data_IF_505808490078
#
_entry.id   IF_505808490078
#
_cell.length_a   1.000
_cell.length_b   1.000
_cell.length_c   1.000
_cell.angle_alpha   90.00
_cell.angle_beta   90.00
_cell.angle_gamma   90.00
#
_symmetry.space_group_name_H-M   'P 1'
#
loop_
_entity.id
_entity.type
_entity.pdbx_description
1 polymer ?
#
# COMPACT_ATOMS: atom_id res chain seq x y z
N UNK A 1 -5.13 -15.01 1.76
CA UNK A 1 -6.15 -14.74 0.78
C UNK A 1 -6.50 -16.42 0.78
N UNK A 2 -8.19 -16.33 1.00
CA UNK A 2 -8.82 -17.43 0.79
C UNK A 2 -9.15 -17.78 -0.54
N UNK A 3 -8.16 -18.77 -1.02
CA UNK A 3 -8.45 -19.67 -1.91
C UNK A 3 -9.36 -19.87 -2.67
N UNK A 4 -10.38 -19.62 -3.29
CA UNK A 4 -11.44 -20.04 -4.02
C UNK A 4 -11.67 -21.82 -4.04
N UNK A 5 -12.43 -22.44 -3.60
CA UNK A 5 -12.37 -24.13 -3.48
C UNK A 5 -12.23 -23.84 -4.84
N UNK A 6 -12.07 -25.36 -5.69
CA UNK A 6 -12.21 -25.87 -7.04
C UNK A 6 -11.16 -24.80 -8.05
N UNK A 7 -10.83 -23.73 -7.59
CA UNK A 7 -10.16 -22.81 -8.48
C UNK A 7 -8.75 -23.70 -9.57
N UNK A 8 -8.83 -22.89 -10.60
CA UNK A 8 -7.25 -23.57 -11.27
C UNK A 8 -6.27 -23.64 -10.48
N UNK A 9 -5.71 -22.46 -9.28
CA UNK A 9 -4.43 -22.05 -8.66
C UNK A 9 -4.67 -23.37 -7.47
N UNK A 10 -5.64 -23.33 -7.07
CA UNK A 10 -6.20 -24.38 -5.65
C UNK A 10 -5.98 -26.43 -6.21
N UNK A 11 -6.44 -26.29 -7.67
CA UNK A 11 -6.21 -27.66 -8.22
C UNK A 11 -4.37 -28.07 -8.32
N UNK A 12 -4.29 -27.04 -9.04
CA UNK A 12 -2.46 -26.79 -8.93
C UNK A 12 -1.67 -27.05 -7.33
N UNK A 13 -1.91 -26.41 -6.61
CA UNK A 13 -1.72 -26.73 -5.88
C UNK A 13 -1.80 -28.21 -4.50
N UNK A 14 -2.87 -28.27 -4.75
CA UNK A 14 -3.51 -29.59 -4.68
C UNK A 14 -2.35 -30.92 -5.21
N UNK A 15 -2.30 -30.56 -6.37
CA UNK A 15 -1.35 -31.49 -7.48
C UNK A 15 0.36 -31.01 -6.87
N UNK A 16 0.36 -30.43 -6.53
CA UNK A 16 2.40 -30.07 -5.99
C UNK A 16 2.37 -30.57 -4.83
N UNK A 17 1.12 -30.72 -4.12
CA UNK A 17 1.25 -30.98 -2.72
C UNK A 17 1.13 -32.53 -2.40
N UNK A 18 -0.05 -33.27 -3.05
CA UNK A 18 0.33 -34.83 -3.50
C UNK A 18 1.74 -35.04 -4.11
N UNK A 19 2.47 -34.34 -5.23
CA UNK A 19 3.84 -34.95 -5.24
C UNK A 19 5.13 -34.57 -4.15
N UNK A 20 4.69 -34.07 -2.96
CA UNK A 20 5.96 -33.56 -2.14
C UNK A 20 6.60 -31.84 -2.66
N UNK A 21 6.17 -31.53 -3.75
CA UNK A 21 6.67 -30.64 -4.53
C UNK A 21 6.28 -29.35 -4.28
N UNK A 22 6.06 -29.06 -2.87
CA UNK A 22 5.23 -27.43 -2.39
C UNK A 22 5.44 -27.56 -0.76
N UNK A 23 6.09 -26.69 -0.42
CA UNK A 23 7.05 -26.51 0.83
C UNK A 23 5.39 -24.86 1.67
N UNK A 24 4.92 -25.12 2.33
CA UNK A 24 3.92 -23.89 2.71
C UNK A 24 4.61 -23.16 3.75
N UNK A 25 4.85 -21.79 3.83
CA UNK A 25 5.95 -20.91 4.65
C UNK A 25 4.75 -20.11 5.05
N UNK A 26 4.02 -20.15 6.34
CA UNK A 26 3.46 -19.24 6.83
C UNK A 26 3.81 -18.08 7.55
N UNK A 27 3.55 -17.01 7.12
CA UNK A 27 4.16 -15.44 7.50
C UNK A 27 3.33 -14.97 8.56
N UNK A 28 3.48 -14.60 9.82
CA UNK A 28 3.13 -14.63 10.84
C UNK A 28 3.11 -13.07 11.00
N UNK A 29 2.14 -12.17 12.07
CA UNK A 29 2.50 -11.33 12.33
C UNK A 29 3.37 -11.19 13.33
N UNK A 30 3.99 -10.10 13.36
CA UNK A 30 5.09 -9.66 14.53
C UNK A 30 4.70 -9.78 15.85
N UNK A 31 5.20 -10.57 16.74
CA UNK A 31 5.15 -10.35 18.27
C UNK A 31 5.23 -8.63 18.84
N UNK A 32 5.40 -8.87 20.00
CA UNK A 32 5.16 -7.42 20.45
C UNK A 32 6.73 -7.05 20.74
N UNK A 33 8.27 -8.22 20.84
CA UNK A 33 9.41 -8.34 20.96
C UNK A 33 9.83 -7.83 19.13
N UNK A 34 9.70 -8.54 18.15
CA UNK A 34 9.71 -8.27 16.91
C UNK A 34 8.80 -6.62 16.73
N UNK A 35 7.73 -6.63 17.19
CA UNK A 35 7.21 -4.73 17.02
C UNK A 35 8.52 -3.81 17.33
N UNK A 36 8.60 -3.99 18.60
CA UNK A 36 9.53 -3.13 19.52
C UNK A 36 11.23 -3.00 18.77
N UNK A 37 11.48 -3.87 18.29
CA UNK A 37 12.76 -4.51 17.67
C UNK A 37 12.41 -3.52 16.30
N UNK A 38 11.67 -3.51 15.39
CA UNK A 38 11.18 -2.92 14.30
C UNK A 38 11.07 -1.48 14.49
N UNK A 39 10.56 -1.16 15.47
CA UNK A 39 10.20 0.50 15.61
C UNK A 39 12.06 0.68 15.99
N UNK A 40 12.54 0.19 16.67
CA UNK A 40 13.66 0.27 17.46
C UNK A 40 14.95 0.66 16.14
N UNK A 41 14.55 -0.36 15.29
CA UNK A 41 15.30 0.13 14.10
C UNK A 41 15.13 1.13 13.22
N UNK A 42 14.14 1.76 13.52
CA UNK A 42 14.07 2.69 12.42
C UNK A 42 13.90 3.75 12.89
N UNK A 43 14.11 4.69 14.30
CA UNK A 43 13.39 5.19 15.30
C UNK A 43 15.14 5.50 16.45
N UNK A 44 15.76 4.41 16.60
CA UNK A 44 16.68 4.14 17.84
C UNK A 44 16.14 3.65 19.40
N UNK A 45 16.62 3.77 20.02
CA UNK A 45 16.34 2.79 21.46
C UNK A 45 15.59 4.47 21.95
N UNK A 46 16.22 5.73 22.17
CA UNK A 46 15.45 6.77 23.20
C UNK A 46 13.90 7.04 22.70
N UNK A 47 13.27 7.41 21.52
CA UNK A 47 11.97 7.21 20.89
C UNK A 47 11.05 6.48 21.80
N UNK A 48 11.72 5.36 22.16
CA UNK A 48 11.11 3.77 22.43
C UNK A 48 10.78 3.95 24.21
N UNK A 49 8.94 3.85 24.74
CA UNK A 49 8.94 3.35 25.82
C UNK A 49 8.27 2.53 25.95
N UNK A 50 8.13 1.47 26.88
CA UNK A 50 6.94 0.15 26.80
C UNK A 50 5.66 0.97 26.76
N UNK A 51 5.20 1.75 27.40
CA UNK A 51 3.94 2.57 26.75
C UNK A 51 3.84 3.00 25.47
N UNK A 52 4.95 3.50 24.59
CA UNK A 52 4.63 4.07 23.21
C UNK A 52 4.72 2.38 22.31
N UNK A 53 5.37 1.37 22.67
CA UNK A 53 5.26 0.16 22.07
C UNK A 53 4.19 -0.44 22.25
N UNK A 54 3.51 -0.80 23.40
CA UNK A 54 2.13 -1.32 23.65
C UNK A 54 0.86 -0.53 22.89
N UNK A 55 1.41 0.38 22.68
CA UNK A 55 0.12 1.62 21.95
C UNK A 55 0.06 1.00 20.80
N UNK A 56 1.70 0.69 19.45
CA UNK A 56 1.47 0.79 18.87
C UNK A 56 1.29 -0.80 18.23
N UNK A 57 1.59 -1.48 19.11
CA UNK A 57 0.85 -3.32 19.10
C UNK A 57 0.14 -3.11 19.24
N UNK A 58 -0.69 -2.68 20.27
CA UNK A 58 -2.04 -2.94 20.64
C UNK A 58 -3.25 -2.11 19.58
N UNK A 59 -2.51 -1.12 18.87
CA UNK A 59 -3.52 -1.08 17.32
C UNK A 59 -3.15 -1.72 16.34
N UNK A 60 -2.09 -2.12 16.17
CA UNK A 60 -1.38 -3.62 14.41
C UNK A 60 -1.56 -4.04 14.93
N UNK A 61 -1.69 -5.08 16.19
CA UNK A 61 -1.66 -6.22 16.42
C UNK A 61 -0.79 -6.93 16.11
N UNK A 62 0.61 -6.23 15.79
CA UNK A 62 1.77 -7.19 15.23
C UNK A 62 2.53 -6.80 13.60
N UNK A 63 0.75 -6.72 13.04
CA UNK A 63 1.01 -6.70 11.02
C UNK A 63 1.75 -5.51 10.85
N UNK A 64 3.25 -5.79 10.31
CA UNK A 64 4.47 -5.31 9.55
C UNK A 64 3.79 -3.97 8.66
N UNK A 65 3.30 -4.23 8.01
CA UNK A 65 2.68 -3.52 7.20
C UNK A 65 1.82 -2.11 7.79
N UNK A 66 0.87 -2.59 8.55
CA UNK A 66 -0.10 -1.57 9.71
C UNK A 66 1.00 -0.76 10.70
N UNK A 67 2.19 -1.48 11.27
CA UNK A 67 3.38 -1.01 12.09
C UNK A 67 4.21 0.45 11.36
N UNK A 68 4.45 -0.29 10.34
CA UNK A 68 4.74 0.56 9.74
C UNK A 68 4.29 1.66 9.09
N UNK A 69 2.91 1.43 8.59
CA UNK A 69 1.59 2.53 8.45
C UNK A 69 1.66 3.75 9.60
N UNK A 70 1.65 3.32 10.66
CA UNK A 70 0.99 4.03 11.71
C UNK A 70 2.07 4.90 11.84
N UNK A 71 3.56 4.48 12.11
CA UNK A 71 4.92 5.10 12.04
C UNK A 71 4.76 6.33 11.41
N UNK A 72 5.02 5.92 9.96
CA UNK A 72 4.90 6.61 9.07
C UNK A 72 3.90 8.32 9.52
N UNK A 73 2.76 7.56 9.22
CA UNK A 73 1.69 9.05 10.16
C UNK A 73 1.68 9.18 11.05
N UNK A 74 2.58 8.83 11.76
CA UNK A 74 2.93 9.84 13.03
C UNK A 74 4.19 10.85 13.41
N UNK A 75 5.00 10.33 11.99
CA UNK A 75 6.27 11.62 11.31
C UNK A 75 5.55 12.51 10.58
N UNK A 76 4.38 12.14 9.57
CA UNK A 76 3.75 13.04 8.59
C UNK A 76 3.21 13.92 9.58
N UNK A 77 2.62 13.95 10.69
CA UNK A 77 1.83 14.66 11.41
C UNK A 77 2.59 15.24 12.49
N UNK A 78 3.82 15.19 12.15
CA UNK A 78 4.81 15.99 13.40
C UNK A 78 4.90 15.36 14.64
N UNK A 79 4.55 14.24 15.41
CA UNK A 79 3.93 13.76 16.17
C UNK A 79 5.36 12.98 16.73
N UNK A 80 6.08 12.19 15.74
CA UNK A 80 7.30 11.92 15.97
C UNK A 80 8.04 12.66 14.97
N UNK A 81 9.39 13.41 15.80
CA UNK A 81 9.88 14.49 14.66
C UNK A 81 11.62 14.38 14.65
N UNK A 82 12.38 15.07 13.96
CA UNK A 82 13.53 14.75 14.21
C UNK A 82 14.75 16.03 14.78
N UNK A 83 15.05 15.50 15.96
CA UNK A 83 16.12 16.31 16.79
C UNK A 83 17.58 16.45 16.41
N UNK A 84 18.16 17.62 16.93
CA UNK A 84 19.73 17.19 16.79
C UNK A 84 20.42 16.38 17.11
N UNK A 85 19.53 15.79 18.69
CA UNK A 85 20.16 14.53 19.33
C UNK A 85 19.14 13.46 18.51
N UNK A 86 18.67 13.31 17.64
CA UNK A 86 18.26 11.85 17.10
C UNK A 86 16.36 11.84 16.78
N UNK A 87 15.53 11.12 16.65
CA UNK A 87 14.58 11.04 16.72
C UNK A 87 13.92 11.39 17.76
N UNK A 88 12.17 11.91 17.94
CA UNK A 88 11.74 12.58 19.44
C UNK A 88 9.89 12.10 19.20
N UNK A 89 9.58 12.00 20.36
CA UNK A 89 7.97 12.17 19.96
C UNK A 89 6.99 12.93 20.94
N UNK A 90 6.26 13.71 20.53
CA UNK A 90 4.68 14.13 21.65
C UNK A 90 4.82 13.18 22.54
N UNK A 91 4.18 13.41 23.85
CA UNK A 91 3.77 12.80 25.25
C UNK A 91 2.69 12.02 24.41
N UNK A 92 2.77 10.61 25.31
CA UNK A 92 1.90 9.64 24.70
C UNK A 92 0.32 9.89 24.63
N UNK A 93 0.27 10.84 25.68
CA UNK A 93 -1.33 11.02 26.41
C UNK A 93 -1.74 12.47 24.53
N UNK A 94 -1.23 12.75 23.92
CA UNK A 94 -0.87 13.67 22.61
C UNK A 94 -1.03 12.69 21.65
N UNK A 95 -1.08 11.54 21.43
CA UNK A 95 -1.00 10.71 20.26
C UNK A 95 -1.99 10.21 19.73
N UNK A 96 -2.63 11.07 18.96
CA UNK A 96 -3.79 10.48 17.97
C UNK A 96 -3.38 8.98 17.06
N UNK A 97 -3.04 8.24 17.28
CA UNK A 97 -3.19 6.61 16.74
C UNK A 97 -3.93 6.18 15.95
N UNK A 98 -3.91 6.17 14.94
CA UNK A 98 -5.60 5.59 13.78
C UNK A 98 -5.75 4.10 14.13
N UNK A 99 -7.04 3.97 14.27
CA UNK A 99 -7.33 3.06 14.59
C UNK A 99 -7.19 1.97 13.49
N UNK A 100 -7.70 1.95 12.15
CA UNK A 100 -7.40 1.13 11.13
C UNK A 100 -6.07 1.65 9.78
N UNK A 101 -5.90 0.23 9.31
CA UNK A 101 -5.22 0.64 8.18
C UNK A 101 -5.80 1.76 7.34
N UNK A 102 -7.00 1.40 6.70
CA UNK A 102 -8.07 2.51 6.00
C UNK A 102 -8.14 3.78 6.23
N UNK A 103 -8.30 3.92 7.60
CA UNK A 103 -7.88 5.25 8.38
C UNK A 103 -6.45 6.26 8.03
N UNK A 104 -5.56 5.46 7.61
CA UNK A 104 -4.26 6.20 7.31
C UNK A 104 -4.10 6.21 6.34
N UNK A 105 -4.87 5.27 5.19
CA UNK A 105 -4.70 5.44 3.83
C UNK A 105 -5.64 5.60 3.37
N UNK A 106 -7.09 6.28 4.09
CA UNK A 106 -7.51 7.53 3.71
C UNK A 106 -7.08 8.88 3.97
N UNK A 107 -6.06 8.82 4.93
CA UNK A 107 -5.59 10.03 5.31
C UNK A 107 -4.33 10.36 4.13
N UNK A 108 -3.83 9.81 3.93
CA UNK A 108 -2.53 9.79 3.07
C UNK A 108 -3.32 10.00 1.18
N UNK A 109 -4.21 9.61 1.17
CA UNK A 109 -5.32 9.79 -0.42
C UNK A 109 -5.44 11.00 -0.06
N UNK A 110 -6.04 11.70 0.68
CA UNK A 110 -6.60 12.76 0.77
C UNK A 110 -5.96 14.24 0.55
N UNK A 111 -4.27 13.63 1.23
CA UNK A 111 -3.21 14.87 0.88
C UNK A 111 -2.90 15.17 -0.35
N UNK A 112 -3.69 13.90 -1.42
CA UNK A 112 -2.54 13.93 -3.01
C UNK A 112 -3.98 14.90 -3.53
N UNK A 113 -3.32 15.86 -4.51
CA UNK A 113 -3.86 16.43 -5.30
C UNK A 113 -4.91 15.85 -6.23
N UNK A 114 -6.01 16.54 -7.15
CA UNK A 114 -7.25 15.82 -7.74
C UNK A 114 -6.56 15.12 -8.51
N UNK A 115 -6.17 15.64 -9.32
CA UNK A 115 -5.20 15.22 -11.10
C UNK A 115 -4.50 13.64 -10.69
N UNK A 116 -3.32 13.44 -9.61
CA UNK A 116 -2.77 12.26 -8.97
C UNK A 116 -3.83 11.14 -8.50
N UNK A 117 -4.69 12.00 -7.46
CA UNK A 117 -5.74 10.84 -6.88
C UNK A 117 -6.43 10.26 -8.11
N UNK A 118 -6.77 11.01 -9.30
CA UNK A 118 -7.70 10.62 -10.34
C UNK A 118 -6.75 8.88 -11.29
N UNK A 119 -5.68 9.30 -11.66
CA UNK A 119 -4.84 8.85 -11.80
C UNK A 119 -4.47 7.24 -11.61
N UNK A 120 -4.31 7.15 -9.90
CA UNK A 120 -4.07 6.29 -9.53
C UNK A 120 -5.89 5.64 -8.97
N UNK A 121 -6.68 6.25 -9.07
CA UNK A 121 -8.13 5.52 -9.31
C UNK A 121 -8.25 4.63 -10.53
N UNK A 122 -7.64 5.16 -11.62
CA UNK A 122 -7.56 4.53 -13.03
C UNK A 122 -6.99 2.91 -12.72
N UNK A 123 -4.95 3.29 -12.32
CA UNK A 123 -4.43 2.43 -12.34
C UNK A 123 -5.01 0.93 -11.07
N UNK A 124 -5.32 1.58 -10.45
CA UNK A 124 -6.53 0.66 -9.37
C UNK A 124 -7.49 -0.21 -10.14
N UNK A 125 -7.91 0.54 -11.36
CA UNK A 125 -9.27 -0.46 -12.09
C UNK A 125 -8.09 -1.84 -12.90
N UNK A 126 -7.33 -1.07 -13.42
CA UNK A 126 -6.22 -2.05 -14.28
C UNK A 126 -6.27 -2.78 -13.44
N UNK A 127 -5.06 -2.84 -12.11
CA UNK A 127 -4.71 -3.92 -11.52
C UNK A 127 -3.94 -3.57 -10.36
N UNK A 128 -3.36 -4.51 -9.89
CA UNK A 128 -2.64 -4.25 -8.86
C UNK A 128 -1.05 -4.11 -9.07
N UNK A 129 -1.01 -4.62 -10.52
CA UNK A 129 0.44 -4.17 -11.34
C UNK A 129 -0.13 -3.25 -12.09
N UNK A 130 -0.06 -2.24 -12.93
CA UNK A 130 -0.02 -1.79 -14.25
C UNK A 130 1.10 -0.94 -15.28
N UNK A 131 1.01 -0.89 -16.10
CA UNK A 131 1.94 -0.58 -17.27
C UNK A 131 1.63 1.14 -17.91
N UNK A 132 3.08 1.69 -17.88
CA UNK A 132 2.48 3.26 -17.71
C UNK A 132 2.18 3.23 -19.20
N UNK A 133 2.10 2.69 -20.67
CA UNK A 133 1.78 2.80 -21.82
C UNK A 133 0.16 2.51 -21.96
N UNK A 134 -0.40 1.88 -21.01
CA UNK A 134 -1.70 1.39 -20.61
C UNK A 134 -2.29 2.91 -20.26
N UNK A 135 -1.86 2.60 -18.60
CA UNK A 135 -2.49 4.35 -17.91
C UNK A 135 -1.99 5.34 -19.20
N UNK A 136 -1.33 5.32 -19.49
CA UNK A 136 -1.17 7.16 -20.23
C UNK A 136 -2.12 6.94 -21.51
N UNK A 137 -2.68 5.77 -21.95
CA UNK A 137 -3.40 5.77 -23.10
C UNK A 137 -5.16 6.31 -22.25
N UNK A 138 -5.47 5.31 -21.16
CA UNK A 138 -6.35 5.57 -20.20
C UNK A 138 -6.66 7.20 -20.30
N UNK A 139 -5.55 7.46 -19.14
CA UNK A 139 -5.86 8.57 -19.01
C UNK A 139 -5.97 10.13 -20.28
N UNK A 140 -5.11 9.60 -20.92
CA UNK A 140 -5.01 10.49 -22.17
C UNK A 140 -4.35 12.27 -21.78
N UNK A 141 -3.50 11.77 -20.72
CA UNK A 141 -2.68 12.76 -20.22
C UNK A 141 -1.58 12.70 -20.96
N UNK A 142 -0.86 14.01 -21.25
CA UNK A 142 0.23 14.03 -21.29
C UNK A 142 1.35 13.84 -20.66
N UNK A 143 2.63 13.15 -21.55
CA UNK A 143 3.41 12.18 -21.25
C UNK A 143 4.56 13.07 -19.87
N UNK A 144 4.72 14.25 -19.42
CA UNK A 144 5.44 14.92 -18.81
C UNK A 144 4.90 14.72 -17.50
N UNK A 145 3.18 15.43 -17.66
CA UNK A 145 1.98 15.59 -16.39
C UNK A 145 1.75 13.77 -16.20
N UNK A 146 1.75 13.12 -16.32
CA UNK A 146 1.95 12.04 -16.04
C UNK A 146 2.79 11.59 -15.21
N UNK A 147 4.03 11.80 -15.63
CA UNK A 147 4.97 11.19 -15.12
C UNK A 147 5.23 12.12 -14.05
N UNK A 148 4.79 13.09 -13.84
CA UNK A 148 5.32 14.26 -12.73
C UNK A 148 3.68 13.68 -11.63
N UNK A 149 2.61 12.97 -11.72
CA UNK A 149 1.80 12.73 -11.29
C UNK A 149 2.23 11.81 -10.03
N UNK A 150 3.00 10.31 -11.29
CA UNK A 150 3.33 9.29 -10.61
C UNK A 150 4.41 9.49 -9.86
N UNK A 151 5.33 10.11 -10.11
CA UNK A 151 6.50 11.01 -8.87
C UNK A 151 5.92 10.98 -7.46
N UNK A 152 4.84 11.77 -7.82
CA UNK A 152 4.44 12.34 -6.48
C UNK A 152 3.63 10.98 -5.79
N UNK A 153 3.21 10.01 -6.59
CA UNK A 153 2.72 8.83 -5.72
C UNK A 153 3.51 8.37 -5.52
N UNK A 154 4.80 7.58 -5.99
CA UNK A 154 5.94 7.26 -5.52
C UNK A 154 6.41 7.63 -4.43
N UNK A 155 6.87 9.23 -4.29
CA UNK A 155 7.36 9.97 -3.34
C UNK A 155 6.52 9.73 -1.98
N UNK A 156 5.06 9.58 -2.20
CA UNK A 156 4.00 9.05 -1.35
C UNK A 156 3.70 7.44 -0.87
N UNK A 157 4.64 6.72 -0.98
CA UNK A 157 4.93 5.17 -0.92
C UNK A 157 3.49 4.41 -1.12
N UNK A 158 2.38 4.89 -2.06
CA UNK A 158 1.84 4.67 -2.55
C UNK A 158 1.49 3.51 -3.68
N UNK A 159 2.48 3.79 -4.60
CA UNK A 159 3.11 2.81 -5.37
C UNK A 159 4.58 2.40 -5.37
N UNK A 160 5.18 1.80 -6.65
CA UNK A 160 6.40 1.44 -6.30
C UNK A 160 6.66 0.95 -7.99
N UNK A 161 7.77 0.99 -8.29
CA UNK A 161 8.85 0.35 -9.41
C UNK A 161 8.83 -1.00 -9.15
N UNK A 162 8.46 -2.14 -9.43
CA UNK A 162 8.97 -3.27 -10.07
C UNK A 162 10.43 -3.32 -10.77
N UNK A 163 11.34 -4.29 -10.60
CA UNK A 163 12.39 -4.34 -11.35
C UNK A 163 11.99 -4.69 -13.08
N UNK A 164 10.65 -4.88 -13.50
CA UNK A 164 10.27 -4.53 -14.72
C UNK A 164 10.03 -3.04 -15.26
N UNK A 165 10.77 -2.89 -16.36
CA UNK A 165 11.01 -1.43 -16.70
C UNK A 165 9.51 -1.14 -17.27
N UNK A 166 8.75 -0.09 -17.09
CA UNK A 166 7.49 0.45 -17.31
C UNK A 166 6.18 -0.21 -16.84
N UNK A 167 6.64 -1.30 -15.98
CA UNK A 167 5.41 -1.39 -15.19
C UNK A 167 5.57 -0.82 -13.88
N UNK A 168 4.41 -0.56 -12.84
CA UNK A 168 4.29 -0.03 -11.47
C UNK A 168 3.68 -0.79 -10.93
N UNK A 169 3.18 -0.66 -9.16
CA UNK A 169 2.40 -1.60 -8.65
C UNK A 169 2.21 -1.09 -7.49
N UNK A 170 0.79 -0.98 -6.83
CA UNK A 170 0.84 -0.44 -5.68
C UNK A 170 1.83 -1.45 -4.17
N UNK A 171 1.96 -0.84 -3.57
CA UNK A 171 3.36 -1.26 -2.37
C UNK A 171 2.41 -2.28 -1.86
N UNK A 172 1.12 -1.96 -1.61
CA UNK A 172 -0.28 -2.93 -0.77
C UNK A 172 -1.55 -2.75 -1.65
N UNK A 173 -2.29 -4.16 -1.97
CA UNK A 173 -3.80 -4.33 -2.36
C UNK A 173 -4.50 -3.54 -1.72
N UNK A 174 -4.15 -3.45 -0.23
CA UNK A 174 -5.21 -2.62 0.20
C UNK A 174 -5.30 -1.26 -0.33
N UNK A 175 -4.63 -0.54 -0.54
CA UNK A 175 -4.72 1.16 -1.45
C UNK A 175 -5.30 0.86 -2.14
N UNK A 176 -5.26 -0.18 -3.27
CA UNK A 176 -5.88 -0.32 -4.29
C UNK A 176 -7.71 -0.62 -4.02
N UNK A 177 -7.88 -1.23 -3.14
CA UNK A 177 -9.32 -2.01 -2.86
C UNK A 177 -9.95 -0.76 -2.70
N UNK A 178 -9.16 0.46 -1.58
CA UNK A 178 -9.84 1.27 -0.99
C UNK A 178 -10.50 2.08 -2.22
N UNK A 179 -9.31 2.61 -3.11
CA UNK A 179 -9.61 3.52 -4.07
C UNK A 179 -11.27 2.65 -4.91
N UNK A 180 -11.24 1.46 -5.36
CA UNK A 180 -11.81 0.58 -5.74
C UNK A 180 -13.67 0.05 -4.99
N UNK A 181 -13.32 0.22 -3.87
CA UNK A 181 -14.54 0.69 -3.19
C UNK A 181 -15.16 2.03 -3.09
N UNK A 182 -14.69 3.51 -3.28
CA UNK A 182 -15.17 4.93 -3.60
C UNK A 182 -16.01 4.83 -4.69
N UNK A 183 -15.54 3.57 -6.04
CA UNK A 183 -15.96 3.88 -7.10
C UNK A 183 -17.14 3.12 -7.26
N UNK A 184 -18.30 3.85 -7.80
CA UNK A 184 -19.58 3.48 -7.92
C UNK A 184 -19.54 2.48 -9.30
N UNK A 185 -20.31 1.26 -8.92
CA UNK A 185 -20.04 0.23 -10.78
C UNK A 185 -20.26 0.54 -11.56
N UNK A 186 -20.93 1.96 -12.12
CA UNK A 186 -21.35 2.29 -13.10
C UNK A 186 -20.20 3.16 -13.53
N UNK A 187 -19.33 3.74 -12.73
CA UNK A 187 -18.30 4.54 -13.21
C UNK A 187 -17.16 3.28 -13.30
N UNK A 188 -17.11 2.25 -12.73
CA UNK A 188 -15.95 0.98 -12.59
C UNK A 188 -16.07 0.22 -13.95
N UNK A 189 -17.28 0.19 -14.22
CA UNK A 189 -17.76 -0.37 -16.08
C UNK A 189 -17.49 0.23 -17.05
N UNK A 190 -17.77 1.78 -17.41
CA UNK A 190 -16.68 2.69 -17.68
C UNK A 190 -15.19 2.90 -18.10
N UNK A 191 -14.73 2.56 -16.91
CA UNK A 191 -13.11 2.53 -16.55
C UNK A 191 -12.88 0.73 -17.70
N UNK A 192 -13.45 0.04 -17.44
CA UNK A 192 -13.00 -0.98 -17.97
C UNK A 192 -13.35 -1.13 -19.21
N UNK A 193 -14.18 -0.16 -19.50
CA UNK A 193 -13.90 -0.23 -20.90
C UNK A 193 -12.95 0.55 -22.17
N UNK A 194 -12.75 1.32 -21.15
CA UNK A 194 -12.02 2.60 -21.49
C UNK A 194 -10.19 1.70 -21.44
N UNK A 195 -9.94 1.48 -20.50
CA UNK A 195 -8.77 -0.12 -20.20
C UNK A 195 -8.75 -1.19 -21.13
N UNK A 196 -9.76 -1.33 -21.72
CA UNK A 196 -10.20 -2.37 -22.71
C UNK A 196 -9.40 -2.09 -24.02
N UNK A 197 -9.71 -0.68 -24.53
CA UNK A 197 -9.50 -0.05 -25.46
C UNK A 197 -7.78 0.10 -25.88
N UNK A 198 -7.57 0.65 -24.18
CA UNK A 198 -6.07 0.96 -24.54
C UNK A 198 -5.41 -0.37 -24.56
N UNK A 199 -5.60 -0.81 -23.45
CA UNK A 199 -4.78 -2.64 -24.29
C UNK A 199 -4.86 -3.11 -25.66
N UNK A 200 -5.60 -2.72 -26.35
CA UNK A 200 -5.62 -2.97 -27.29
C UNK A 200 -4.97 -2.37 -28.27
N UNK A 201 -5.08 -0.95 -28.18
CA UNK A 201 -3.94 -0.31 -28.97
C UNK A 201 -2.50 -0.22 -28.11
N UNK A 202 -2.31 -0.67 -27.30
CA UNK A 202 -1.16 -0.81 -26.75
C UNK A 202 -0.25 -2.17 -27.29
N UNK A 203 -1.21 -3.37 -27.30
CA UNK A 203 -0.90 -4.85 -27.43
C UNK A 203 -1.23 -5.34 -28.85
N UNK A 204 -1.51 -4.18 -29.41
CA UNK A 204 -2.04 -4.57 -30.79
C UNK A 204 -0.86 -5.54 -31.71
#
# INVERSE_FOLDING_TARGET
EDLQPDSPLDRSLLKLNRQRLLETIHVKNLTKEETIELIKRTFGEQTITPEFADLIYGRTVGNPFFVEEVLRSLVEDGTIFRTEKGWDRKPIQELAVPNTVRTILKSRLSRLDPDTLNVLVLASVIGSEFDFEVLKEVTQTDEDKLLERLETALASGLVREPSEKGVLRFVDNRIRELMLDDLSKIRRGKYHDKIVEAMQKVYA
#
